data_IF_868877517830
#
_entry.id   IF_868877517830
#
_cell.length_a   1.000
_cell.length_b   1.000
_cell.length_c   1.000
_cell.angle_alpha   90.00
_cell.angle_beta   90.00
_cell.angle_gamma   90.00
#
_symmetry.space_group_name_H-M   'P 1'
#
loop_
_entity.id
_entity.type
_entity.pdbx_description
1 polymer ?
#
# COMPACT_ATOMS: atom_id res chain seq x y z
N UNK A 1 6.13 16.52 -14.65
CA UNK A 1 7.21 15.72 -14.58
C UNK A 1 6.66 14.41 -15.37
N UNK A 2 7.36 14.03 -15.85
CA UNK A 2 7.11 12.93 -16.77
C UNK A 2 6.32 11.91 -16.21
N UNK A 3 5.19 11.53 -16.01
CA UNK A 3 4.68 9.95 -15.72
C UNK A 3 6.01 8.58 -15.53
N UNK A 4 6.03 8.60 -16.52
CA UNK A 4 6.90 7.06 -17.13
C UNK A 4 8.00 7.26 -16.51
N UNK A 5 8.57 8.23 -16.11
CA UNK A 5 9.83 8.67 -15.48
C UNK A 5 9.69 8.56 -14.08
N UNK A 6 8.81 8.92 -13.14
CA UNK A 6 8.45 8.74 -12.13
C UNK A 6 7.87 7.21 -12.03
N UNK A 7 7.17 6.60 -12.85
CA UNK A 7 6.64 5.02 -12.79
C UNK A 7 8.27 4.20 -12.72
N UNK A 8 8.95 4.59 -13.83
CA UNK A 8 10.23 3.58 -13.51
C UNK A 8 11.38 3.80 -12.52
N UNK A 9 11.60 5.43 -11.67
CA UNK A 9 12.21 5.61 -10.96
C UNK A 9 11.74 4.74 -9.55
N UNK A 10 10.56 5.22 -9.26
CA UNK A 10 9.68 4.30 -8.31
C UNK A 10 9.42 2.50 -8.12
N UNK A 11 9.75 2.16 -9.29
CA UNK A 11 10.15 0.54 -9.65
C UNK A 11 11.46 0.43 -9.44
N UNK A 12 12.37 0.68 -9.91
CA UNK A 12 13.79 0.69 -9.58
C UNK A 12 13.97 0.61 -7.87
N UNK A 13 13.52 1.39 -7.37
CA UNK A 13 13.57 1.86 -6.03
C UNK A 13 13.45 0.27 -5.04
N UNK A 14 11.72 0.44 -5.74
CA UNK A 14 11.10 -1.36 -4.67
C UNK A 14 11.69 -2.05 -4.91
N UNK A 15 12.51 -2.84 -6.28
CA UNK A 15 12.90 -3.72 -6.49
C UNK A 15 14.10 -4.03 -5.77
N UNK A 16 14.74 -2.74 -4.77
CA UNK A 16 15.64 -2.83 -4.08
C UNK A 16 15.32 -3.18 -2.33
N UNK A 17 14.41 -2.02 -2.30
CA UNK A 17 13.97 -2.22 -0.73
C UNK A 17 13.20 -2.95 -0.23
N UNK A 18 11.90 -3.27 -1.18
CA UNK A 18 11.18 -4.52 -0.43
C UNK A 18 12.07 -5.86 -0.85
N UNK A 19 13.18 -6.39 -1.71
CA UNK A 19 13.90 -7.73 -1.42
C UNK A 19 14.76 -7.70 -0.21
N UNK A 20 14.74 -6.73 0.61
CA UNK A 20 15.71 -6.51 2.14
C UNK A 20 15.01 -7.35 3.16
N UNK A 21 13.36 -7.59 2.38
CA UNK A 21 12.70 -7.77 3.96
C UNK A 21 11.44 -8.71 3.71
N UNK A 22 11.23 -9.41 4.94
CA UNK A 22 10.17 -10.41 4.39
C UNK A 22 9.25 -9.84 5.78
N UNK A 23 8.02 -9.09 5.84
CA UNK A 23 7.27 -9.10 6.44
C UNK A 23 6.30 -10.45 7.23
N UNK A 24 6.46 -9.78 8.72
CA UNK A 24 6.19 -11.33 9.42
C UNK A 24 4.30 -11.49 9.03
N UNK A 25 4.35 -12.86 8.35
CA UNK A 25 2.78 -13.13 7.95
C UNK A 25 1.67 -12.80 9.06
N UNK A 26 2.01 -13.30 10.66
CA UNK A 26 0.49 -13.54 11.67
C UNK A 26 0.56 -12.39 11.86
N UNK A 27 1.54 -10.91 12.06
CA UNK A 27 1.08 -9.56 12.49
C UNK A 27 0.29 -9.04 11.67
N UNK A 28 0.63 -9.48 9.98
CA UNK A 28 0.10 -8.86 8.99
C UNK A 28 -1.37 -9.55 8.91
N UNK A 29 -1.77 -10.58 9.57
CA UNK A 29 -2.93 -11.68 9.29
C UNK A 29 -3.71 -10.76 10.31
N UNK A 30 -3.04 -11.11 11.52
CA UNK A 30 -4.20 -10.25 12.61
C UNK A 30 -4.32 -8.69 12.20
N UNK A 31 -3.94 -8.07 11.63
CA UNK A 31 -4.28 -6.75 10.81
C UNK A 31 -5.21 -6.89 10.09
N UNK A 32 -5.51 -8.24 9.31
CA UNK A 32 -6.74 -7.88 8.35
C UNK A 32 -7.55 -8.14 9.21
N UNK A 33 -7.95 -9.72 9.95
CA UNK A 33 -9.18 -9.69 10.56
C UNK A 33 -9.76 -8.71 11.58
N UNK A 34 -8.49 -7.76 11.96
CA UNK A 34 -9.13 -7.07 12.91
C UNK A 34 -9.91 -5.81 11.81
N UNK A 35 -9.47 -5.66 10.49
CA UNK A 35 -9.81 -4.37 10.10
C UNK A 35 -10.96 -4.56 8.78
N UNK A 36 -10.79 -5.88 8.19
CA UNK A 36 -11.75 -6.27 6.96
C UNK A 36 -12.50 -7.34 7.59
N UNK A 37 -12.34 -8.11 8.69
CA UNK A 37 -13.03 -9.51 9.13
C UNK A 37 -13.04 -10.93 8.26
N UNK A 38 -12.95 -11.72 8.92
CA UNK A 38 -13.15 -13.12 8.35
C UNK A 38 -13.74 -13.36 6.99
N UNK A 39 -15.61 -12.57 7.52
CA UNK A 39 -16.49 -12.74 6.85
C UNK A 39 -16.54 -12.52 5.37
N UNK A 40 -16.10 -10.87 5.56
CA UNK A 40 -15.39 -10.30 3.89
C UNK A 40 -14.12 -11.35 3.24
N UNK A 41 -13.85 -11.95 3.83
CA UNK A 41 -12.64 -12.39 3.06
C UNK A 41 -12.68 -14.09 2.49
N UNK A 42 -13.65 -14.89 3.33
CA UNK A 42 -13.97 -16.09 3.00
C UNK A 42 -14.30 -16.27 1.89
N UNK A 43 -14.18 -17.07 0.93
CA UNK A 43 -14.96 -17.90 -0.46
C UNK A 43 -14.64 -16.41 -1.14
N UNK A 44 -14.36 -14.96 -0.94
CA UNK A 44 -14.46 -13.86 -2.24
C UNK A 44 -12.58 -13.95 -3.14
N UNK A 45 -12.84 -13.72 -4.19
CA UNK A 45 -11.94 -12.91 -5.01
C UNK A 45 -11.54 -11.63 -5.06
N UNK A 46 -9.81 -11.65 -4.63
CA UNK A 46 -9.27 -10.83 -4.16
C UNK A 46 -8.33 -10.58 -4.84
N UNK A 47 -8.52 -8.92 -5.12
CA UNK A 47 -7.20 -8.49 -5.78
C UNK A 47 -6.42 -7.37 -4.78
N UNK A 48 -5.33 -7.51 -4.85
CA UNK A 48 -3.98 -7.29 -3.69
C UNK A 48 -2.99 -6.25 -4.88
N UNK A 49 -3.31 -4.64 -4.59
CA UNK A 49 -2.90 -3.94 -5.87
C UNK A 49 -1.42 -2.95 -5.24
N UNK A 50 -0.68 -3.38 -5.70
CA UNK A 50 0.77 -3.15 -5.49
C UNK A 50 0.98 -3.76 -4.06
N UNK A 51 0.81 -5.46 -4.31
CA UNK A 51 1.11 -6.34 -3.30
C UNK A 51 2.64 -6.21 -2.89
N UNK A 52 3.34 -5.58 -3.77
CA UNK A 52 4.89 -5.63 -2.53
C UNK A 52 5.38 -7.14 -2.81
N UNK A 53 5.18 -7.44 -1.22
CA UNK A 53 6.37 -9.15 -1.28
C UNK A 53 5.31 -9.92 -0.62
N UNK A 54 4.09 -9.47 -1.16
CA UNK A 54 3.04 -10.09 -1.31
C UNK A 54 2.36 -11.08 -0.28
N UNK A 55 2.54 -10.36 0.71
CA UNK A 55 1.85 -10.50 2.52
C UNK A 55 0.41 -10.39 2.48
N UNK A 56 -0.01 -9.49 2.35
CA UNK A 56 -1.56 -9.61 2.10
C UNK A 56 -2.19 -10.38 1.17
N UNK A 57 -2.15 -10.74 0.13
CA UNK A 57 -2.07 -12.01 -0.75
C UNK A 57 -2.06 -13.29 0.01
N UNK A 58 -1.22 -13.56 0.65
CA UNK A 58 -0.96 -14.71 1.61
C UNK A 58 -1.23 -14.80 2.26
N UNK A 59 -1.61 -13.57 3.51
CA UNK A 59 -2.39 -13.68 4.19
C UNK A 59 -4.15 -13.78 4.30
N UNK A 60 -4.77 -13.32 2.76
CA UNK A 60 -6.04 -13.38 2.44
C UNK A 60 -5.58 -15.12 2.26
N UNK A 61 -5.38 -15.78 1.47
CA UNK A 61 -5.45 -17.00 1.08
C UNK A 61 -5.44 -17.89 2.10
N UNK A 62 -4.42 -17.71 3.40
CA UNK A 62 -4.66 -18.42 4.06
C UNK A 62 -6.02 -18.50 5.48
N UNK A 63 -6.40 -16.80 5.18
CA UNK A 63 -7.67 -16.38 5.68
C UNK A 63 -8.95 -17.03 5.02
N UNK A 64 -8.54 -17.95 3.55
CA UNK A 64 -9.74 -18.56 2.98
C UNK A 64 -10.34 -18.45 1.91
N UNK A 65 -9.29 -17.10 1.36
CA UNK A 65 -10.17 -16.04 -0.14
C UNK A 65 -10.23 -17.78 -1.11
N UNK A 66 -11.03 -17.30 -1.77
CA UNK A 66 -11.39 -18.14 -2.94
C UNK A 66 -9.99 -18.34 -3.91
N UNK A 67 -10.12 -16.74 -4.36
CA UNK A 67 -8.49 -16.54 -5.47
C UNK A 67 -7.69 -15.24 -5.04
N UNK A 68 -6.91 -15.38 -4.77
CA UNK A 68 -5.82 -14.22 -5.01
C UNK A 68 -4.98 -13.60 -6.00
N UNK A 69 -5.27 -12.21 -6.74
CA UNK A 69 -4.38 -12.29 -7.70
C UNK A 69 -3.73 -11.22 -7.01
N UNK A 70 -2.27 -10.70 -6.95
CA UNK A 70 -1.36 -9.73 -6.42
C UNK A 70 -0.56 -9.07 -7.46
N UNK A 71 -0.49 -7.82 -8.15
CA UNK A 71 -0.15 -7.07 -9.00
C UNK A 71 0.68 -6.09 -8.23
N UNK A 72 1.76 -5.93 -9.14
CA UNK A 72 2.81 -4.63 -8.73
C UNK A 72 3.90 -4.76 -9.74
N UNK A 73 4.28 -3.80 -10.03
CA UNK A 73 5.28 -2.83 -11.01
C UNK A 73 6.61 -3.25 -10.82
N UNK A 74 6.94 -4.02 -9.99
CA UNK A 74 8.29 -4.35 -9.30
C UNK A 74 8.41 -5.82 -9.55
N UNK A 75 9.18 -6.12 -10.81
CA UNK A 75 9.51 -7.39 -10.66
C UNK A 75 10.08 -7.88 -9.62
N UNK A 76 11.39 -7.63 -9.06
CA UNK A 76 11.89 -7.94 -7.51
C UNK A 76 11.45 -8.38 -6.76
N UNK A 77 9.92 -7.05 -6.26
CA UNK A 77 9.30 -7.98 -5.16
C UNK A 77 8.05 -8.67 -5.55
N UNK A 78 7.76 -9.07 -6.61
CA UNK A 78 6.85 -10.53 -7.04
C UNK A 78 7.63 -11.40 -6.94
N UNK A 79 9.02 -11.94 -7.21
CA UNK A 79 9.58 -12.76 -6.71
C UNK A 79 9.80 -12.76 -5.57
N UNK A 80 10.12 -12.02 -4.60
CA UNK A 80 10.08 -12.55 -2.97
C UNK A 80 8.51 -13.05 -2.82
N UNK A 81 6.94 -12.40 -3.55
CA UNK A 81 5.94 -12.50 -3.27
C UNK A 81 5.74 -14.22 -3.51
N UNK A 82 6.12 -14.52 -4.62
CA UNK A 82 6.13 -15.88 -5.17
C UNK A 82 6.64 -16.63 -4.10
N UNK A 83 8.13 -16.97 -3.88
CA UNK A 83 8.61 -17.43 -2.80
C UNK A 83 7.88 -17.49 -1.07
N UNK A 84 7.42 -16.01 -0.68
CA UNK A 84 6.72 -16.32 0.18
C UNK A 84 5.19 -16.92 0.28
N UNK A 85 4.41 -16.98 -0.62
CA UNK A 85 3.32 -18.17 -1.36
C UNK A 85 3.73 -19.56 -1.10
N UNK A 86 5.33 -19.65 -1.86
CA UNK A 86 5.36 -21.02 -1.87
C UNK A 86 5.47 -21.45 -0.56
N UNK A 87 6.40 -21.26 0.34
CA UNK A 87 6.96 -21.01 1.63
C UNK A 87 5.94 -21.20 2.75
N UNK A 88 4.07 -20.55 2.36
CA UNK A 88 3.25 -20.72 2.91
C UNK A 88 2.43 -21.71 2.41
N UNK A 89 2.79 -22.46 1.21
CA UNK A 89 1.93 -23.56 0.43
C UNK A 89 0.51 -23.01 0.13
N UNK A 90 0.38 -21.54 -0.49
CA UNK A 90 -0.68 -21.43 -0.76
C UNK A 90 -0.58 -20.70 -2.25
N UNK A 91 -1.62 -20.85 -2.88
CA UNK A 91 -1.50 -20.51 -4.24
C UNK A 91 -2.68 -19.15 -4.36
N UNK A 92 -1.85 -18.26 -4.92
CA UNK A 92 -1.73 -16.65 -5.74
C UNK A 92 -1.41 -16.57 -6.47
N UNK A 93 -1.69 -15.83 -7.14
CA UNK A 93 -1.78 -15.27 -8.72
C UNK A 93 -0.79 -14.07 -8.65
N UNK A 94 0.29 -14.07 -8.63
CA UNK A 94 1.06 -12.99 -9.36
C UNK A 94 1.64 -12.68 -10.22
N UNK A 95 1.36 -10.69 -11.12
CA UNK A 95 1.58 -10.64 -12.22
C UNK A 95 2.08 -9.15 -12.31
N UNK A 96 3.17 -9.35 -12.88
CA UNK A 96 3.67 -7.64 -13.22
C UNK A 96 2.70 -6.83 -13.58
N UNK A 97 1.87 -5.59 -13.25
CA UNK A 97 1.21 -4.44 -14.07
C UNK A 97 1.38 -3.51 -13.22
N UNK A 98 0.79 -2.38 -13.76
CA UNK A 98 0.86 -0.68 -14.03
C UNK A 98 -0.56 -0.15 -12.95
N UNK A 99 -0.58 0.44 -11.93
CA UNK A 99 -1.75 0.67 -11.84
C UNK A 99 -2.60 1.84 -12.30
N UNK A 100 -1.42 2.65 -13.25
CA UNK A 100 -1.40 4.03 -14.25
C UNK A 100 -1.67 3.55 -15.27
N UNK A 101 -1.66 2.57 -16.16
CA UNK A 101 -2.01 1.42 -16.96
C UNK A 101 -2.24 -0.07 -17.17
N UNK A 102 -3.33 -0.48 -16.58
CA UNK A 102 -4.09 -1.80 -16.08
C UNK A 102 -4.10 -2.44 -17.12
N UNK A 103 -3.64 -3.80 -17.09
CA UNK A 103 -3.93 -4.11 -18.12
C UNK A 103 -4.81 -5.50 -17.82
N UNK A 104 -4.62 -5.64 -16.64
CA UNK A 104 -5.84 -6.56 -15.77
C UNK A 104 -7.11 -6.05 -16.03
N UNK A 105 -8.19 -6.43 -16.58
CA UNK A 105 -9.70 -6.37 -17.09
C UNK A 105 -10.53 -7.29 -15.77
N UNK A 106 -10.37 -8.26 -15.27
CA UNK A 106 -10.82 -9.51 -14.44
C UNK A 106 -11.65 -8.87 -13.20
N UNK A 107 -12.70 -8.83 -12.84
CA UNK A 107 -13.51 -8.04 -11.73
C UNK A 107 -13.34 -8.71 -10.30
N UNK A 108 -13.17 -8.08 -9.47
CA UNK A 108 -13.00 -8.62 -7.82
C UNK A 108 -14.27 -8.21 -7.19
N UNK A 109 -14.39 -9.29 -5.99
CA UNK A 109 -15.42 -8.69 -4.70
C UNK A 109 -14.65 -7.81 -3.47
N UNK A 110 -13.23 -7.57 -3.65
CA UNK A 110 -12.34 -7.18 -2.51
C UNK A 110 -11.29 -6.58 -3.85
N UNK A 111 -10.47 -4.94 -3.94
CA UNK A 111 -10.12 -4.27 -3.95
C UNK A 111 -9.11 -3.83 -2.54
N UNK A 112 -7.84 -4.64 -2.03
CA UNK A 112 -7.09 -4.12 -1.31
C UNK A 112 -5.64 -3.80 -1.80
N UNK A 113 -5.24 -2.12 -1.12
CA UNK A 113 -3.96 -1.59 -1.73
C UNK A 113 -3.97 -0.50 -0.62
N UNK A 114 -2.79 -1.25 -0.10
CA UNK A 114 -2.53 -0.55 1.17
C UNK A 114 -1.32 0.48 1.22
N UNK A 115 -0.92 1.72 1.36
CA UNK A 115 0.72 2.21 0.94
C UNK A 115 1.09 1.96 -0.17
N UNK A 116 0.53 2.26 -1.24
CA UNK A 116 0.53 2.29 -2.93
C UNK A 116 0.31 3.50 -3.85
N UNK A 117 -0.82 3.77 -4.06
CA UNK A 117 -1.24 4.64 -4.80
C UNK A 117 -1.31 6.03 -4.90
N UNK A 118 -0.63 6.40 -3.45
CA UNK A 118 -0.12 7.87 -3.09
C UNK A 118 1.58 7.73 -4.08
N UNK A 119 2.20 6.75 -3.82
CA UNK A 119 3.27 6.55 -5.10
C UNK A 119 3.80 6.48 -6.33
N UNK A 120 2.20 6.41 -6.92
CA UNK A 120 1.60 6.53 -8.05
C UNK A 120 2.01 7.96 -8.84
N UNK A 121 2.58 8.67 -9.83
CA UNK A 121 2.26 9.86 -10.82
C UNK A 121 1.11 10.74 -10.74
N UNK A 122 0.12 9.78 -10.60
CA UNK A 122 -1.22 10.00 -10.54
C UNK A 122 -2.18 9.07 -9.67
N UNK A 123 -2.41 9.63 -8.68
CA UNK A 123 -2.95 8.55 -7.35
C UNK A 123 -4.11 8.65 -7.57
N UNK A 124 -5.11 9.55 -8.29
CA UNK A 124 -6.48 9.57 -8.54
C UNK A 124 -6.68 8.65 -9.81
N UNK A 125 -6.17 9.02 -10.79
CA UNK A 125 -5.82 7.22 -12.19
C UNK A 125 -6.02 6.59 -11.47
N UNK A 126 -4.92 5.86 -10.62
CA UNK A 126 -4.34 4.54 -10.16
C UNK A 126 -5.53 4.66 -9.46
N UNK A 127 -6.42 4.74 -8.38
CA UNK A 127 -8.13 4.98 -7.99
C UNK A 127 -8.88 4.43 -8.75
N UNK A 128 -9.41 5.37 -10.23
CA UNK A 128 -9.92 5.24 -10.82
C UNK A 128 -9.78 3.81 -11.67
N UNK A 129 -8.73 3.71 -11.86
CA UNK A 129 -8.02 2.60 -12.65
C UNK A 129 -8.46 1.20 -11.76
N UNK A 130 -8.82 1.35 -10.73
CA UNK A 130 -9.03 0.20 -9.95
C UNK A 130 -10.36 -0.51 -9.60
N UNK A 131 -11.05 1.06 -9.47
CA UNK A 131 -12.54 0.71 -9.25
C UNK A 131 -13.13 -0.18 -10.42
N UNK A 132 -12.63 0.37 -11.66
CA UNK A 132 -13.31 -0.48 -12.46
C UNK A 132 -12.78 -2.04 -12.68
N UNK A 133 -11.79 -2.10 -11.57
CA UNK A 133 -11.73 -3.70 -11.13
C UNK A 133 -12.53 -4.31 -10.52
N UNK A 134 -13.81 -3.51 -10.01
CA UNK A 134 -14.53 -3.66 -8.62
C UNK A 134 -16.04 -4.59 -8.92
N UNK A 135 -16.26 -5.39 -8.46
CA UNK A 135 -17.76 -6.32 -8.95
C UNK A 135 -19.17 -5.03 -8.25
N UNK A 136 -19.84 -5.20 -9.02
CA UNK A 136 -21.18 -4.78 -7.95
C UNK A 136 -20.93 -4.98 -6.90
N UNK A 137 -21.37 -4.78 -6.30
CA UNK A 137 -21.32 -5.07 -4.37
C UNK A 137 -19.88 -5.39 -3.48
N UNK A 138 -18.92 -4.98 -4.55
CA UNK A 138 -17.29 -4.99 -4.30
C UNK A 138 -17.28 -3.93 -2.85
N UNK A 139 -16.34 -4.77 -2.60
CA UNK A 139 -15.46 -3.82 -1.11
C UNK A 139 -14.11 -3.29 -1.67
N UNK A 140 -13.47 -1.94 -1.83
CA UNK A 140 -12.12 -1.45 -1.68
C UNK A 140 -11.61 -0.61 -0.32
N UNK A 141 -10.55 -1.81 -0.01
CA UNK A 141 -10.06 -1.00 1.27
C UNK A 141 -8.74 -0.45 0.60
N UNK A 142 -8.59 1.14 1.22
CA UNK A 142 -7.69 1.97 0.38
C UNK A 142 -7.12 2.39 1.61
N UNK A 143 -5.50 2.54 1.67
CA UNK A 143 -4.26 3.30 2.78
C UNK A 143 -3.82 4.03 2.02
N UNK A 144 -4.02 5.21 2.48
CA UNK A 144 -2.91 6.73 2.24
C UNK A 144 -2.35 7.04 2.93
N UNK A 145 -0.78 8.01 2.71
CA UNK A 145 -0.48 8.66 3.51
C UNK A 145 -1.12 9.88 3.83
N UNK A 146 -1.78 10.26 4.95
CA UNK A 146 -2.63 11.68 5.60
C UNK A 146 -1.83 12.81 5.26
N UNK A 147 -1.92 13.66 4.56
CA UNK A 147 -1.96 15.14 4.71
C UNK A 147 -2.44 15.56 6.43
N UNK A 148 -1.61 15.77 6.97
CA UNK A 148 -1.11 16.93 7.63
C UNK A 148 -0.87 18.20 7.54
N UNK A 149 -0.58 19.60 8.30
CA UNK A 149 -0.14 20.84 8.81
C UNK A 149 1.77 20.46 8.80
N UNK A 150 2.31 19.31 9.42
CA UNK A 150 3.61 19.04 9.04
C UNK A 150 3.83 18.42 7.54
N UNK A 151 3.10 17.92 6.85
CA UNK A 151 3.53 17.54 5.27
C UNK A 151 4.16 18.43 4.75
N UNK A 152 4.29 19.59 4.65
CA UNK A 152 4.99 20.81 4.28
C UNK A 152 6.41 20.30 4.56
N UNK A 153 6.57 20.62 6.11
CA UNK A 153 8.06 20.23 6.45
C UNK A 153 8.35 19.49 6.42
N UNK A 154 7.72 18.11 6.61
CA UNK A 154 8.37 17.49 6.01
C UNK A 154 9.27 16.90 4.62
N UNK A 155 8.33 17.33 3.69
CA UNK A 155 8.88 17.31 2.46
C UNK A 155 10.12 18.18 1.88
N UNK A 156 9.79 19.59 2.48
CA UNK A 156 10.87 20.00 2.33
C UNK A 156 12.03 19.53 3.11
N UNK A 157 12.23 19.19 4.51
CA UNK A 157 13.28 18.26 4.97
C UNK A 157 13.97 17.02 4.21
N UNK A 158 12.81 16.25 3.03
CA UNK A 158 13.09 15.27 2.19
C UNK A 158 13.82 15.97 1.11
N UNK A 159 13.22 16.85 0.79
CA UNK A 159 14.15 17.60 -0.78
C UNK A 159 15.86 17.69 -0.42
N UNK A 160 15.96 18.38 0.83
CA UNK A 160 17.27 18.53 1.32
C UNK A 160 17.69 17.12 1.35
N UNK A 161 17.46 16.36 2.10
CA UNK A 161 17.89 15.04 2.47
C UNK A 161 18.84 14.27 1.36
N UNK A 162 17.55 14.13 0.29
CA UNK A 162 17.51 14.11 -1.08
C UNK A 162 18.82 14.43 -2.05
N UNK A 163 19.18 15.47 -1.93
CA UNK A 163 20.93 16.01 -2.16
C UNK A 163 21.50 15.40 -2.09
N UNK A 164 21.61 15.22 -0.77
CA UNK A 164 22.94 14.04 -0.40
C UNK A 164 22.93 12.80 -1.41
N UNK A 165 24.49 12.45 -1.35
CA UNK A 165 24.96 11.02 -2.23
C UNK A 165 23.65 10.00 -1.48
N UNK A 166 23.60 8.94 -1.92
CA UNK A 166 22.89 7.56 -1.92
C UNK A 166 23.32 6.88 -0.91
N UNK A 167 24.99 7.08 -0.45
CA UNK A 167 25.94 6.74 0.34
C UNK A 167 25.73 7.46 1.73
N UNK A 168 25.47 8.60 1.88
CA UNK A 168 24.96 8.95 2.87
C UNK A 168 23.77 8.79 3.58
N UNK A 169 22.15 8.53 2.60
CA UNK A 169 21.21 8.15 3.20
C UNK A 169 21.13 7.12 3.94
N UNK A 170 21.55 6.34 4.07
CA UNK A 170 21.96 5.19 4.78
C UNK A 170 22.71 5.52 6.20
N UNK A 171 23.42 6.46 6.10
CA UNK A 171 24.02 6.61 7.34
C UNK A 171 23.11 8.09 7.80
N UNK A 172 22.41 9.11 7.38
CA UNK A 172 21.83 9.67 7.61
C UNK A 172 20.06 8.90 8.67
N UNK A 173 19.88 7.87 8.04
CA UNK A 173 18.63 6.82 8.24
C UNK A 173 18.73 6.32 9.61
N UNK A 174 20.07 6.00 9.64
CA UNK A 174 20.71 5.16 11.07
C UNK A 174 20.66 6.39 12.06
N UNK A 175 21.19 7.53 12.11
CA UNK A 175 21.29 8.86 12.90
C UNK A 175 19.56 9.17 13.22
N UNK A 176 18.98 9.40 12.43
CA UNK A 176 17.27 9.59 12.78
C UNK A 176 16.53 8.45 13.45
N UNK A 177 16.95 7.71 13.11
CA UNK A 177 16.24 6.21 13.71
C UNK A 177 16.89 6.56 15.35
N UNK A 178 18.37 6.38 15.60
CA UNK A 178 18.34 6.76 17.17
C UNK A 178 17.91 7.89 17.65
N UNK A 179 17.45 9.02 17.21
CA UNK A 179 17.17 10.14 17.82
C UNK A 179 15.54 9.75 17.92
N UNK A 180 15.07 8.69 16.90
CA UNK A 180 13.46 8.86 16.97
C UNK A 180 13.47 7.63 17.96
N UNK A 181 14.63 6.68 18.75
CA UNK A 181 14.22 5.10 19.16
C UNK A 181 14.16 5.51 20.11
N UNK A 182 13.96 6.77 21.06
CA UNK A 182 13.87 6.84 22.58
C UNK A 182 12.32 6.41 23.26
N UNK A 183 11.77 5.61 22.36
CA UNK A 183 10.29 5.46 22.96
C UNK A 183 10.16 4.12 22.27
N UNK A 184 9.62 3.26 23.32
CA UNK A 184 9.28 1.29 23.52
C UNK A 184 8.63 1.29 21.85
N UNK A 185 9.48 0.10 21.99
CA UNK A 185 8.72 -1.05 20.60
C UNK A 185 7.59 -0.91 19.68
N UNK A 186 8.29 -0.93 18.53
CA UNK A 186 6.89 -1.44 17.65
C UNK A 186 6.59 -2.10 17.57
N UNK A 187 4.79 -2.05 17.80
CA UNK A 187 3.85 -3.39 17.36
C UNK A 187 3.96 -3.75 16.18
N UNK A 188 4.47 -3.39 14.98
CA UNK A 188 4.58 -3.68 13.54
C UNK A 188 6.31 -4.22 13.68
N UNK A 189 6.44 -5.36 13.50
CA UNK A 189 7.79 -5.74 13.08
C UNK A 189 8.09 -5.64 12.00
N UNK A 190 8.79 -4.53 11.90
CA UNK A 190 9.05 -3.63 10.66
C UNK A 190 10.33 -3.26 10.84
N UNK A 191 11.28 -3.41 9.85
CA UNK A 191 12.76 -2.65 10.18
C UNK A 191 12.96 -1.53 10.01
N UNK A 192 13.69 -0.62 11.18
CA UNK A 192 13.43 0.43 11.22
C UNK A 192 14.59 1.20 9.83
N UNK A 193 14.94 0.74 8.97
CA UNK A 193 16.21 0.67 7.89
C UNK A 193 15.01 1.11 6.61
N UNK A 194 14.60 0.12 6.14
CA UNK A 194 13.80 -0.06 5.31
C UNK A 194 12.80 1.51 5.22
N UNK A 195 12.07 0.83 6.38
CA UNK A 195 10.51 2.23 6.80
C UNK A 195 11.86 3.64 6.51
N UNK A 196 13.12 4.06 7.34
CA UNK A 196 13.50 5.35 6.86
C UNK A 196 13.66 5.71 5.24
N UNK A 197 13.84 4.58 4.79
CA UNK A 197 14.28 4.74 3.24
C UNK A 197 12.77 4.96 2.68
N UNK A 198 11.88 4.07 2.81
CA UNK A 198 10.29 4.91 2.01
C UNK A 198 10.39 5.78 2.21
N UNK A 199 10.15 6.24 3.72
CA UNK A 199 9.86 7.20 4.34
C UNK A 199 10.68 8.71 4.00
N UNK A 200 11.49 8.78 3.89
CA UNK A 200 12.78 9.41 3.35
C UNK A 200 13.30 9.83 2.16
N UNK A 201 13.40 8.51 1.05
CA UNK A 201 13.91 8.72 -0.39
C UNK A 201 12.91 7.91 -1.06
N UNK A 202 11.96 7.74 -0.99
CA UNK A 202 10.80 6.74 -2.24
C UNK A 202 11.35 8.09 -3.23
N UNK A 203 10.99 8.00 -4.69
CA UNK A 203 10.98 8.74 -5.63
C UNK A 203 9.94 9.72 -5.94
N UNK A 204 8.44 9.31 -5.14
CA UNK A 204 7.73 10.39 -5.45
C UNK A 204 6.64 9.58 -4.61
N UNK A 205 5.75 10.85 -4.07
CA UNK A 205 5.05 10.47 -2.80
C UNK A 205 3.82 11.82 -3.10
N UNK A 206 2.08 11.68 -2.72
CA UNK A 206 1.29 12.25 -2.64
C UNK A 206 1.18 12.12 -1.07
N UNK A 207 -0.07 12.99 -0.31
CA UNK A 207 -0.61 13.15 0.85
C UNK A 207 -2.10 13.26 0.38
N UNK A 208 -3.07 12.62 1.05
CA UNK A 208 -4.20 12.62 0.91
C UNK A 208 -4.96 13.03 2.21
N UNK A 209 -6.35 13.79 2.37
CA UNK A 209 -7.51 13.67 3.10
C UNK A 209 -8.36 12.50 3.24
N UNK A 210 -8.80 12.18 4.30
CA UNK A 210 -10.14 11.30 4.05
C UNK A 210 -11.07 11.77 3.33
N UNK A 211 -11.15 12.80 3.48
CA UNK A 211 -12.42 13.74 2.86
C UNK A 211 -12.45 14.21 0.86
N UNK A 212 -10.85 14.00 1.25
CA UNK A 212 -10.99 14.21 -0.70
C UNK A 212 -10.86 12.45 -0.91
N UNK A 213 -10.63 11.45 -0.62
CA UNK A 213 -11.09 9.93 -1.30
C UNK A 213 -12.32 9.59 -0.69
N UNK A 214 -13.25 10.46 0.27
CA UNK A 214 -14.33 10.05 -0.12
C UNK A 214 -15.36 10.83 -0.78
N UNK A 215 -14.73 11.79 -1.48
CA UNK A 215 -15.15 12.28 -2.79
C UNK A 215 -14.99 11.59 -3.74
N UNK A 216 -13.99 11.05 -4.01
CA UNK A 216 -13.62 9.86 -5.48
C UNK A 216 -14.26 9.01 -5.35
N UNK A 217 -15.01 8.50 -4.18
CA UNK A 217 -15.52 7.16 -3.80
C UNK A 217 -16.99 7.74 -4.29
N UNK A 218 -17.07 8.78 -3.74
CA UNK A 218 -18.65 9.65 -4.29
C UNK A 218 -18.94 10.14 -5.95
N UNK A 219 -17.77 9.94 -6.64
CA UNK A 219 -17.94 10.42 -7.87
C UNK A 219 -18.23 8.90 -8.77
N UNK A 220 -17.54 7.93 -7.96
CA UNK A 220 -18.22 6.39 -8.39
C UNK A 220 -19.35 6.07 -7.91
N UNK A 221 -20.24 6.45 -7.46
CA UNK A 221 -21.44 5.86 -6.81
C UNK A 221 -21.95 5.24 -5.44
N UNK A 222 -20.15 5.43 -4.64
CA UNK A 222 -19.66 4.33 -4.13
C UNK A 222 -19.75 5.19 -2.41
N UNK A 223 -20.36 4.22 -1.20
CA UNK A 223 -20.46 4.91 0.06
C UNK A 223 -18.59 4.74 0.40
N UNK A 224 -18.60 5.57 1.42
CA UNK A 224 -17.37 5.23 1.79
C UNK A 224 -17.19 5.32 3.98
N UNK A 225 -16.35 4.81 4.16
CA UNK A 225 -16.06 4.84 5.43
C UNK A 225 -15.08 4.72 6.19
N UNK A 226 -14.30 5.81 6.95
CA UNK A 226 -13.42 5.48 7.29
C UNK A 226 -13.06 4.70 8.62
N UNK A 227 -12.07 3.99 8.48
CA UNK A 227 -11.85 2.57 9.52
C UNK A 227 -10.96 2.88 10.33
N UNK A 228 -9.76 3.55 9.81
CA UNK A 228 -8.68 4.49 11.18
C UNK A 228 -8.31 6.03 10.62
N UNK A 229 -8.51 6.40 11.18
CA UNK A 229 -8.22 7.88 11.00
C UNK A 229 -6.72 8.38 10.81
N UNK A 230 -5.74 7.35 11.61
CA UNK A 230 -4.75 7.38 11.92
C UNK A 230 -3.63 5.98 11.90
N UNK A 231 -2.86 5.78 11.32
CA UNK A 231 -1.81 4.95 11.39
C UNK A 231 -0.34 5.19 11.44
N UNK A 232 0.17 5.17 12.59
CA UNK A 232 1.71 5.56 12.87
C UNK A 232 2.02 6.34 14.26
N UNK A 233 3.38 6.16 14.39
CA UNK A 233 4.50 6.76 15.33
C UNK A 233 4.08 8.64 15.26
N UNK A 234 4.51 9.34 14.27
CA UNK A 234 4.27 10.07 13.64
C UNK A 234 3.66 10.43 12.43
N UNK A 235 2.75 11.97 12.94
CA UNK A 235 1.91 12.80 11.94
C UNK A 235 2.11 12.56 10.34
N UNK A 236 3.40 12.09 10.15
CA UNK A 236 4.11 12.51 8.90
C UNK A 236 4.21 11.23 8.12
N UNK A 237 4.09 10.32 8.33
CA UNK A 237 4.01 8.68 7.96
C UNK A 237 2.81 7.99 8.35
N UNK A 238 1.93 8.58 8.49
CA UNK A 238 0.19 7.86 9.23
C UNK A 238 -0.31 7.65 8.16
N UNK A 239 -0.70 6.09 8.01
CA UNK A 239 -1.72 6.23 7.09
C UNK A 239 -3.07 6.22 7.42
N UNK A 240 -4.06 6.33 6.60
CA UNK A 240 -5.74 6.26 6.94
C UNK A 240 -6.19 5.01 6.33
N UNK A 241 -6.96 4.37 6.80
CA UNK A 241 -7.78 3.73 6.24
C UNK A 241 -8.99 3.82 5.79
N UNK A 242 -9.70 3.54 4.57
CA UNK A 242 -10.85 3.78 4.23
C UNK A 242 -11.50 2.52 3.43
N UNK A 243 -12.84 2.18 3.54
CA UNK A 243 -13.70 1.43 3.12
C UNK A 243 -14.21 2.22 2.07
N UNK A 244 -14.29 1.66 0.60
CA UNK A 244 -16.23 2.27 0.05
C UNK A 244 -16.50 0.47 -0.74
N UNK A 245 -17.57 1.20 -0.34
CA UNK A 245 -18.29 -0.32 -1.17
C UNK A 245 -19.83 0.49 -2.05
N UNK A 246 -20.45 0.25 -3.11
CA UNK A 246 -21.65 0.35 -3.67
C UNK A 246 -22.42 0.55 -2.53
N UNK A 247 -23.88 1.19 -2.10
CA UNK A 247 -24.69 1.73 -1.23
C UNK A 247 -25.65 0.40 -1.70
N UNK A 248 -26.76 0.10 -0.76
CA UNK A 248 -27.52 -1.18 -1.30
C UNK A 248 -28.50 -0.03 -2.25
N UNK A 249 -28.27 -0.81 -3.56
CA UNK A 249 -29.55 -0.18 -4.52
C UNK A 249 -30.62 -0.30 -3.84
N UNK A 250 -31.29 0.97 -4.25
CA UNK A 250 -32.50 1.36 -3.63
C UNK A 250 -33.83 0.24 -4.42
N UNK A 251 -34.26 -0.96 -3.51
CA UNK A 251 -34.90 -1.54 -5.05
C UNK A 251 -36.44 -0.80 -5.01
#
# INVERSE_FOLDING_TARGET
>A
MDEKKITKEVSEFYDVVWTKYLPKVEEQKTFLLKHIGIENIKGKTILDAGCGTGVAAVCFKLLGAKEVVGIDISEGALKTARMLAERNKVDVIFEKDNLLDLKLKKKFDIIHSFGVLHHTADCRKSFDNLVRLLKPDGKFYIALYLKTPLTFLQQSARFFLRLFPKSMWVFISSQIKKLLSGKKNTKRGFDGEGDMLDWFFVPYRTHHTPKEIEGWFREHDMDSQLLIAKTGRYASTSNFLMLGSHGPKAK
#
